data_IF_456598827642
#
_entry.id   IF_456598827642
#
_cell.length_a   1.000
_cell.length_b   1.000
_cell.length_c   1.000
_cell.angle_alpha   90.00
_cell.angle_beta   90.00
_cell.angle_gamma   90.00
#
_symmetry.space_group_name_H-M   'P 1'
#
loop_
_entity.id
_entity.type
_entity.pdbx_description
1 polymer ?
#
# COMPACT_ATOMS: atom_id res chain seq x y z
N UNK A 1 8.65 -30.08 -25.12
CA UNK A 1 9.48 -29.09 -24.73
C UNK A 1 8.67 -28.11 -23.60
N UNK A 2 9.58 -28.14 -22.16
CA UNK A 2 9.22 -27.87 -21.02
C UNK A 2 9.48 -25.91 -21.04
N UNK A 3 9.18 -24.93 -21.39
CA UNK A 3 9.35 -23.54 -20.65
C UNK A 3 8.75 -23.37 -19.52
N UNK A 4 9.32 -24.22 -18.29
CA UNK A 4 8.76 -24.10 -16.88
C UNK A 4 9.63 -22.53 -16.55
N UNK A 5 9.13 -21.43 -16.37
CA UNK A 5 9.18 -20.46 -15.58
C UNK A 5 8.28 -18.93 -15.96
N UNK A 6 7.60 -19.17 -16.01
CA UNK A 6 6.35 -17.83 -16.01
C UNK A 6 6.27 -17.98 -14.36
N UNK A 7 6.73 -16.50 -13.67
CA UNK A 7 5.88 -15.93 -12.56
C UNK A 7 5.59 -15.91 -11.27
N UNK A 8 6.34 -16.98 -10.56
CA UNK A 8 6.68 -17.32 -9.39
C UNK A 8 6.98 -16.19 -8.49
N UNK A 9 7.71 -15.15 -9.17
CA UNK A 9 8.36 -14.09 -8.14
C UNK A 9 7.59 -12.81 -8.35
N UNK A 10 6.88 -12.75 -9.14
CA UNK A 10 6.13 -11.24 -9.29
C UNK A 10 5.16 -11.17 -8.17
N UNK A 11 3.99 -12.50 -8.02
CA UNK A 11 2.95 -12.33 -7.40
C UNK A 11 2.83 -12.12 -5.76
N UNK A 12 3.85 -11.69 -5.44
CA UNK A 12 4.46 -11.45 -4.07
C UNK A 12 3.98 -10.21 -3.77
N UNK A 13 3.68 -9.33 -4.74
CA UNK A 13 3.94 -7.63 -4.36
C UNK A 13 2.69 -6.82 -4.30
N UNK A 14 1.59 -7.51 -4.61
CA UNK A 14 0.26 -6.80 -4.92
C UNK A 14 -1.35 -7.39 -3.70
N UNK A 15 -0.83 -7.13 -2.64
CA UNK A 15 -1.64 -7.36 -1.36
C UNK A 15 -1.52 -6.50 -0.18
N UNK A 16 -0.53 -5.22 -0.18
CA UNK A 16 -0.98 -4.44 0.97
C UNK A 16 -2.24 -3.82 0.91
N UNK A 17 -2.29 -3.20 -0.16
CA UNK A 17 -3.91 -2.07 -0.45
C UNK A 17 -4.89 -2.83 0.05
N UNK A 18 -4.83 -4.02 -0.31
CA UNK A 18 -5.83 -5.07 -0.10
C UNK A 18 -6.38 -5.23 1.72
N UNK A 19 -4.76 -5.65 2.09
CA UNK A 19 -4.91 -5.96 3.39
C UNK A 19 -5.37 -4.69 4.67
N UNK A 20 -4.57 -3.53 3.81
CA UNK A 20 -4.99 -2.27 4.52
C UNK A 20 -6.91 -1.87 4.45
N UNK A 21 -7.18 -2.62 3.11
CA UNK A 21 -8.88 -1.44 3.02
C UNK A 21 -9.56 -2.88 3.75
N UNK A 22 -8.64 -4.48 4.01
CA UNK A 22 -9.71 -5.33 4.82
C UNK A 22 -9.50 -4.97 6.26
N UNK A 23 -7.97 -4.36 6.62
CA UNK A 23 -7.93 -3.88 8.44
C UNK A 23 -8.91 -2.91 8.49
N UNK A 24 -9.30 -1.71 7.43
CA UNK A 24 -10.03 -0.54 8.16
C UNK A 24 -11.45 -0.69 7.45
N UNK A 25 -11.74 -1.72 6.81
CA UNK A 25 -13.54 -2.57 6.69
C UNK A 25 -13.62 -3.08 8.49
N UNK A 26 -12.70 -3.65 8.28
CA UNK A 26 -12.92 -4.98 9.63
C UNK A 26 -13.11 -4.44 10.63
N UNK A 27 -12.37 -3.17 11.05
CA UNK A 27 -12.15 -2.14 12.19
C UNK A 27 -13.30 -0.93 12.20
N UNK A 28 -14.34 -0.73 11.05
CA UNK A 28 -15.15 0.22 10.99
C UNK A 28 -14.08 1.61 10.44
N UNK A 29 -12.89 1.76 10.82
CA UNK A 29 -11.89 3.03 10.68
C UNK A 29 -12.07 4.48 9.67
N UNK A 30 -13.08 3.70 8.68
CA UNK A 30 -13.78 4.87 7.95
C UNK A 30 -12.76 4.72 6.26
N UNK A 31 -12.81 5.65 5.76
CA UNK A 31 -12.33 5.85 3.92
C UNK A 31 -11.08 5.85 4.28
N UNK A 32 -10.78 5.27 3.46
CA UNK A 32 -8.99 5.12 2.58
C UNK A 32 -9.25 6.33 1.71
N UNK A 33 -8.18 6.85 0.84
CA UNK A 33 -7.69 7.34 -0.17
C UNK A 33 -6.22 7.61 -0.49
N UNK A 34 -6.15 7.58 -1.63
CA UNK A 34 -4.73 7.26 -2.04
C UNK A 34 -4.28 8.44 -3.20
N UNK A 35 -3.43 9.35 -2.74
CA UNK A 35 -3.45 10.62 -3.30
C UNK A 35 -1.66 10.16 -4.14
N UNK A 36 -1.63 9.86 -5.97
CA UNK A 36 -0.05 9.93 -6.22
C UNK A 36 0.05 10.92 -7.16
N UNK A 37 1.53 11.09 -6.77
CA UNK A 37 2.13 12.24 -7.19
C UNK A 37 3.64 11.79 -8.02
N UNK A 38 4.01 12.48 -9.23
CA UNK A 38 5.01 11.76 -10.00
C UNK A 38 6.15 12.89 -9.63
N UNK A 39 7.26 12.64 -9.08
CA UNK A 39 8.11 14.13 -8.27
C UNK A 39 9.87 13.39 -8.88
N UNK A 40 10.41 14.23 -9.42
CA UNK A 40 11.90 13.94 -9.22
C UNK A 40 12.36 12.51 -9.61
N UNK A 41 11.55 12.09 -11.27
CA UNK A 41 11.63 10.73 -11.49
C UNK A 41 10.80 9.61 -10.35
N UNK A 42 10.90 9.83 -9.44
CA UNK A 42 9.89 8.34 -8.36
C UNK A 42 8.59 9.27 -8.51
N UNK A 43 7.49 8.01 -8.31
CA UNK A 43 6.28 8.09 -8.17
C UNK A 43 6.37 8.22 -6.36
N UNK A 44 5.65 8.94 -5.89
CA UNK A 44 5.44 9.08 -4.21
C UNK A 44 3.74 8.91 -4.39
N UNK A 45 3.36 7.94 -3.33
CA UNK A 45 1.72 7.43 -2.74
C UNK A 45 2.04 7.77 -1.85
N UNK A 46 0.46 9.10 -1.22
CA UNK A 46 0.40 8.91 0.22
C UNK A 46 -1.12 8.30 0.22
N UNK A 47 -1.23 7.27 1.47
CA UNK A 47 -2.50 6.91 2.27
C UNK A 47 -3.12 7.56 3.36
N UNK A 48 -4.29 8.31 3.48
CA UNK A 48 -5.19 8.85 4.23
C UNK A 48 -6.13 7.79 4.89
N UNK A 49 -6.58 8.35 5.66
CA UNK A 49 -7.90 7.76 6.50
C UNK A 49 -8.20 9.00 7.42
N UNK A 50 -9.48 8.91 6.83
CA UNK A 50 -10.48 10.00 7.03
C UNK A 50 -9.45 11.76 6.81
N UNK A 51 -8.78 11.83 5.74
CA UNK A 51 -8.24 13.08 5.84
C UNK A 51 -7.00 13.59 6.36
N UNK A 52 -6.68 11.90 7.21
CA UNK A 52 -5.14 11.90 8.16
C UNK A 52 -4.25 11.19 7.44
N UNK A 53 -3.01 11.64 6.84
CA UNK A 53 -2.26 10.92 6.45
C UNK A 53 -1.88 10.04 7.32
N UNK A 54 -1.75 8.45 6.96
CA UNK A 54 -1.53 7.03 8.14
C UNK A 54 -0.22 6.56 6.88
N UNK A 55 0.26 6.83 5.97
CA UNK A 55 1.29 6.09 5.36
C UNK A 55 1.71 6.88 4.36
N UNK A 56 2.70 6.72 3.85
CA UNK A 56 3.67 7.54 2.49
C UNK A 56 4.49 6.03 1.61
N UNK A 57 4.66 6.55 0.52
CA UNK A 57 5.55 5.18 -0.22
C UNK A 57 6.02 5.54 -1.73
N UNK A 58 7.20 5.51 -1.90
CA UNK A 58 7.86 5.95 -2.91
C UNK A 58 8.25 4.59 -3.80
N UNK A 59 8.38 4.78 -5.20
CA UNK A 59 8.87 3.59 -6.01
C UNK A 59 9.08 4.37 -7.72
N UNK A 60 9.92 3.66 -7.96
CA UNK A 60 10.11 3.69 -9.69
C UNK A 60 8.86 3.40 -10.62
N UNK A 61 7.53 3.13 -9.99
CA UNK A 61 6.61 2.69 -10.75
C UNK A 61 4.93 3.52 -9.60
N UNK A 62 4.05 3.67 -10.23
CA UNK A 62 2.72 3.88 -9.53
C UNK A 62 2.41 3.14 -8.48
N UNK A 63 2.20 2.07 -8.45
CA UNK A 63 1.59 1.10 -8.25
C UNK A 63 2.42 0.04 -7.11
N UNK A 64 4.40 0.14 -7.01
CA UNK A 64 5.10 0.11 -6.04
C UNK A 64 4.60 1.40 -5.17
N UNK A 65 4.84 2.57 -5.36
CA UNK A 65 4.76 3.70 -4.64
C UNK A 65 3.59 3.44 -3.89
N UNK A 66 2.12 3.21 -4.47
CA UNK A 66 1.16 2.71 -3.69
C UNK A 66 1.12 1.12 -2.57
N UNK A 67 1.82 0.34 -3.69
CA UNK A 67 1.88 -1.32 -2.11
C UNK A 67 2.44 -0.05 -0.82
N UNK A 68 3.65 0.51 -1.32
CA UNK A 68 4.68 0.72 -0.81
C UNK A 68 3.77 2.14 0.70
N UNK A 69 3.18 2.65 0.67
CA UNK A 69 2.23 3.65 0.97
C UNK A 69 1.21 2.71 1.85
N UNK A 70 0.10 1.60 1.40
CA UNK A 70 -0.27 1.04 2.25
C UNK A 70 0.45 0.32 3.23
N UNK A 71 1.76 -0.04 2.82
CA UNK A 71 2.17 -1.32 3.55
C UNK A 71 2.74 -0.36 4.97
N UNK A 72 3.27 0.99 4.83
CA UNK A 72 3.37 1.51 6.31
C UNK A 72 2.29 2.14 6.74
N UNK A 73 0.94 2.39 6.14
CA UNK A 73 -0.52 2.92 6.75
C UNK A 73 -0.85 1.34 7.52
N UNK A 74 -1.03 0.09 7.42
CA UNK A 74 -1.02 -0.80 7.72
C UNK A 74 0.29 -0.77 8.80
N UNK A 75 1.09 -0.94 8.98
CA UNK A 75 2.02 -1.02 9.88
C UNK A 75 1.63 0.18 11.04
N UNK A 76 1.49 1.29 10.56
CA UNK A 76 0.61 2.28 11.62
C UNK A 76 -0.19 1.74 12.48
N UNK A 77 -1.20 1.47 11.76
CA UNK A 77 -2.48 0.77 12.58
C UNK A 77 -2.35 -0.11 13.21
N UNK A 78 -1.56 -0.72 12.54
CA UNK A 78 -1.55 -2.28 13.96
C UNK A 78 -0.95 -2.01 14.83
N UNK A 79 0.25 -0.83 15.36
CA UNK A 79 0.97 -0.13 16.13
C UNK A 79 0.28 0.48 17.05
N UNK A 80 -1.02 1.10 16.60
CA UNK A 80 -2.09 1.77 17.47
C UNK A 80 -2.99 0.68 17.83
N UNK A 81 -3.33 -0.50 17.89
CA UNK A 81 -3.97 -1.19 18.19
C UNK A 81 -3.33 -1.73 19.73
N UNK A 82 -2.12 -2.18 19.36
CA UNK A 82 -1.47 -2.63 20.37
C UNK A 82 -0.94 -1.81 21.35
N UNK A 83 -1.85 -0.60 21.73
CA UNK A 83 -1.18 0.13 22.82
C UNK A 83 -2.87 0.38 23.82
#
# INVERSE_FOLDING_TARGET
>A
MPASNMSEQENKQEHQRMWLNNFVNRHKLGRITYSDEFQQQTWVSNVQLNGTTIGDGEAGNKDGARENAARQALKHLQSQQSN
#
